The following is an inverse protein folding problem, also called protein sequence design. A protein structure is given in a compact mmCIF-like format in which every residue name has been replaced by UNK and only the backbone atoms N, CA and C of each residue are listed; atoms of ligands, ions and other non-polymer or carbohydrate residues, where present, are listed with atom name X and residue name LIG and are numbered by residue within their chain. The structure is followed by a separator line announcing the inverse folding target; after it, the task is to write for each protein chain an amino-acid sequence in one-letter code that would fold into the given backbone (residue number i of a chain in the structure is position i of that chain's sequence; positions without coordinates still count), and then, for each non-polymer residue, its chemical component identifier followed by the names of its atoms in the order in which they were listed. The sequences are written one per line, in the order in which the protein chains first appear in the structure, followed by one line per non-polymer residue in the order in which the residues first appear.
data_IF_728816337287
#
_entry.id   IF_728816337287
#
_cell.length_a   1.000
_cell.length_b   1.000
_cell.length_c   1.000
_cell.angle_alpha   90.00
_cell.angle_beta   90.00
_cell.angle_gamma   90.00
#
_symmetry.space_group_name_H-M   'P 1'
#
loop_
_entity.id
_entity.type
_entity.pdbx_description
1 polymer ?
#
# COMPACT_ATOMS: atom_id res chain seq x y z
N UNK A 1 -17.03 -18.86 20.24
CA UNK A 1 -17.24 -17.70 19.59
C UNK A 1 -17.50 -18.50 18.30
N UNK A 2 -18.91 -17.63 17.29
CA UNK A 2 -19.30 -18.18 16.07
C UNK A 2 -18.13 -18.03 15.50
N UNK A 3 -17.81 -18.83 14.05
CA UNK A 3 -16.48 -18.82 13.52
C UNK A 3 -17.12 -17.81 12.15
N UNK A 4 -18.10 -17.65 11.79
CA UNK A 4 -18.86 -16.94 10.75
C UNK A 4 -18.36 -15.72 11.32
N UNK A 5 -18.63 -15.03 12.58
CA UNK A 5 -18.74 -13.93 13.35
C UNK A 5 -16.93 -13.52 13.48
N UNK A 6 -16.23 -14.22 13.88
CA UNK A 6 -14.84 -14.13 14.06
C UNK A 6 -14.09 -13.96 12.42
N UNK A 7 -14.30 -14.56 11.36
CA UNK A 7 -14.50 -14.71 9.69
C UNK A 7 -14.69 -12.98 9.44
N UNK A 8 -15.65 -12.47 9.86
CA UNK A 8 -16.18 -11.11 9.56
C UNK A 8 -15.21 -9.92 10.03
N UNK A 9 -15.04 -10.45 11.49
CA UNK A 9 -13.96 -9.45 11.88
C UNK A 9 -12.81 -9.67 11.95
N UNK A 10 -11.36 -10.78 11.11
CA UNK A 10 -10.61 -10.93 10.77
C UNK A 10 -10.50 -10.17 9.76
N UNK A 11 -11.25 -10.28 8.48
CA UNK A 11 -11.43 -9.37 7.56
C UNK A 11 -11.26 -7.68 7.57
N UNK A 12 -12.25 -7.35 8.29
CA UNK A 12 -11.99 -6.11 9.16
C UNK A 12 -10.36 -5.35 9.35
N UNK A 13 -10.15 -6.48 10.68
CA UNK A 13 -8.94 -6.32 10.89
C UNK A 13 -7.40 -6.69 9.79
N UNK A 14 -7.80 -7.14 8.85
CA UNK A 14 -6.84 -8.03 7.58
C UNK A 14 -6.93 -6.11 6.99
N UNK A 15 -7.83 -5.49 6.70
CA UNK A 15 -7.56 -4.30 6.48
C UNK A 15 -6.28 -3.20 7.14
N UNK A 16 -5.93 -3.29 8.24
CA UNK A 16 -5.67 -2.31 8.70
C UNK A 16 -3.93 -2.10 8.29
N UNK A 17 -3.62 -3.62 7.48
CA UNK A 17 -2.50 -3.93 6.99
C UNK A 17 -2.30 -2.65 5.61
N UNK A 18 -3.16 -2.07 4.97
CA UNK A 18 -2.96 -1.10 4.14
C UNK A 18 -2.43 0.12 4.71
N UNK A 19 -2.56 0.38 6.25
CA UNK A 19 -2.02 1.51 6.82
C UNK A 19 -0.49 1.92 6.58
N UNK A 20 0.25 0.73 6.58
CA UNK A 20 1.75 0.67 6.28
C UNK A 20 1.51 1.19 4.78
N UNK A 21 0.94 0.63 3.21
CA UNK A 21 1.15 1.36 2.13
C UNK A 21 0.87 2.80 1.82
N UNK A 22 -0.15 2.76 2.86
CA UNK A 22 -0.51 4.69 2.71
C UNK A 22 0.36 5.65 3.14
N UNK A 23 1.55 4.96 4.55
CA UNK A 23 2.13 5.96 4.90
C UNK A 23 3.36 5.93 3.95
N UNK A 24 3.76 4.74 3.70
CA UNK A 24 4.84 4.53 2.53
C UNK A 24 4.58 5.11 1.38
N UNK A 25 3.38 5.02 0.59
CA UNK A 25 3.59 5.87 -0.73
C UNK A 25 3.34 7.87 0.26
N UNK A 26 2.76 8.48 1.13
CA UNK A 26 2.87 9.38 1.56
C UNK A 26 4.29 9.80 1.18
N UNK A 27 5.40 8.89 1.98
CA UNK A 27 6.87 9.14 2.19
C UNK A 27 7.37 9.75 1.10
N UNK A 28 7.18 8.27 -0.01
CA UNK A 28 7.97 8.29 -1.30
C UNK A 28 7.28 8.98 -2.39
N UNK A 29 6.46 9.67 -2.42
CA UNK A 29 5.92 10.92 -3.17
C UNK A 29 6.00 12.36 -2.50
N UNK A 30 6.09 12.45 -1.47
CA UNK A 30 6.27 13.45 -0.91
C UNK A 30 8.02 13.57 -0.48
N UNK A 31 9.06 13.02 -0.93
CA UNK A 31 10.34 12.95 -1.17
C UNK A 31 10.68 13.28 -2.09
N UNK A 32 9.85 12.35 -3.16
CA UNK A 32 10.14 12.67 -4.95
C UNK A 32 9.73 14.20 -4.87
N UNK A 33 8.99 14.88 -4.64
CA UNK A 33 8.58 16.15 -5.04
C UNK A 33 9.44 17.03 -4.20
N UNK A 34 9.71 16.75 -2.96
CA UNK A 34 10.88 17.83 -1.91
C UNK A 34 12.49 17.72 -2.85
N UNK A 35 12.23 16.47 -3.71
CA UNK A 35 13.64 16.29 -4.49
C UNK A 35 13.65 16.83 -5.33
N UNK A 36 12.55 17.05 -6.69
CA UNK A 36 11.78 17.31 -7.79
C UNK A 36 11.80 19.16 -7.66
N UNK A 37 11.35 19.22 -6.63
CA UNK A 37 10.91 20.87 -6.42
C UNK A 37 12.45 21.66 -6.55
N UNK A 38 13.89 20.97 -5.87
CA UNK A 38 15.01 21.64 -6.13
C UNK A 38 15.20 21.51 -7.02
N UNK A 39 15.42 20.47 -8.12
CA UNK A 39 16.35 19.98 -9.22
C UNK A 39 15.34 19.45 -10.42
N UNK A 40 14.85 20.12 -11.03
CA UNK A 40 13.33 19.73 -11.85
C UNK A 40 13.90 18.73 -12.91
N UNK A 41 15.15 19.02 -13.59
CA UNK A 41 15.79 18.40 -14.86
C UNK A 41 15.86 17.56 -14.43
N UNK A 42 16.27 16.79 -13.33
CA UNK A 42 16.71 15.44 -13.11
C UNK A 42 15.25 14.40 -12.46
N UNK A 43 14.16 15.18 -12.26
CA UNK A 43 13.10 15.25 -12.06
C UNK A 43 12.63 13.28 -12.79
N UNK A 44 12.65 13.98 -14.21
CA UNK A 44 12.39 12.90 -15.48
C UNK A 44 12.97 11.69 -14.96
N UNK A 45 14.36 11.79 -15.29
CA UNK A 45 14.92 10.88 -14.86
C UNK A 45 14.86 9.71 -13.79
N UNK A 46 14.51 10.08 -12.95
CA UNK A 46 13.58 9.48 -11.51
C UNK A 46 12.36 8.57 -11.61
N UNK A 47 11.60 9.03 -12.52
CA UNK A 47 10.29 9.12 -12.41
C UNK A 47 9.87 7.26 -12.48
N UNK A 48 10.99 6.55 -13.35
CA UNK A 48 10.91 5.11 -13.63
C UNK A 48 11.20 4.45 -12.41
N UNK A 49 12.10 5.01 -11.18
CA UNK A 49 12.77 4.60 -9.91
C UNK A 49 11.00 4.70 -9.09
N UNK A 50 10.73 6.18 -9.40
CA UNK A 50 9.30 6.21 -8.59
C UNK A 50 8.37 5.84 -8.51
N UNK A 51 8.24 5.20 -10.19
CA UNK A 51 6.94 3.90 -10.31
C UNK A 51 7.34 2.31 -9.97
N UNK A 52 8.74 2.39 -9.93
CA UNK A 52 8.71 0.84 -9.50
C UNK A 52 8.43 0.96 -7.72
N UNK A 53 8.84 1.97 -6.84
CA UNK A 53 9.22 1.91 -5.73
C UNK A 53 7.86 1.80 -5.24
N UNK A 54 6.42 2.49 -6.25
CA UNK A 54 5.14 2.57 -5.76
C UNK A 54 4.60 1.55 -6.01
N UNK A 55 4.92 0.72 -6.97
CA UNK A 55 4.17 -0.60 -7.11
C UNK A 55 4.70 -1.42 -5.83
N UNK A 56 6.25 -1.76 -5.36
CA UNK A 56 6.92 -2.68 -5.03
C UNK A 56 5.98 -2.26 -3.10
N UNK A 57 5.87 -0.64 -2.76
CA UNK A 57 5.08 -0.22 -1.79
C UNK A 57 3.79 -0.77 -1.96
N UNK A 58 2.74 -0.55 -2.88
CA UNK A 58 1.36 -1.60 -2.96
C UNK A 58 1.54 -2.40 -2.91
N UNK A 59 2.03 -3.19 -3.40
CA UNK A 59 2.09 -5.13 -3.52
C UNK A 59 1.89 -5.66 -1.57
N UNK A 60 2.49 -4.41 -0.69
CA UNK A 60 2.43 -4.99 0.22
C UNK A 60 1.10 -5.06 1.12
N UNK A 61 0.62 -3.58 0.67
CA UNK A 61 -0.74 -3.65 0.78
C UNK A 61 -2.21 -4.17 -0.32
N UNK A 62 -1.99 -4.36 -1.09
CA UNK A 62 -2.55 -5.18 -1.90
C UNK A 62 -2.46 -6.45 -1.40
N UNK A 63 -1.80 -7.30 -0.53
CA UNK A 63 -1.75 -8.70 0.26
C UNK A 63 -2.71 -8.48 1.53
N UNK A 64 -2.99 -6.91 2.36
CA UNK A 64 -3.56 -7.01 3.09
C UNK A 64 -5.23 -7.21 2.26
N UNK A 65 -5.50 -6.23 1.58
CA UNK A 65 -6.76 -6.41 0.70
C UNK A 65 -7.18 -8.10 0.34
N UNK A 66 -5.90 -8.97 -0.43
CA UNK A 66 -5.97 -10.23 -0.64
C UNK A 66 -6.22 -10.87 0.69
N UNK A 67 -6.19 -10.75 1.47
CA UNK A 67 -6.17 -11.68 3.10
C UNK A 67 -8.18 -11.53 3.44
N UNK A 68 -8.19 -9.91 3.33
CA UNK A 68 -9.37 -9.82 3.05
C UNK A 68 -10.51 -10.20 2.30
N UNK A 69 -10.47 -10.37 0.92
CA UNK A 69 -10.99 -11.21 0.19
C UNK A 69 -11.56 -12.70 0.26
N UNK A 70 -9.82 -12.72 0.76
CA UNK A 70 -9.78 -14.29 1.38
C UNK A 70 -10.92 -15.00 2.49
N UNK A 71 -11.02 -13.82 3.38
CA UNK A 71 -11.76 -13.98 4.26
C UNK A 71 -13.13 -14.28 4.50
N UNK A 72 -13.58 -13.31 3.53
CA UNK A 72 -14.71 -12.95 2.79
C UNK A 72 -15.52 -14.21 1.94
N UNK A 73 -14.89 -14.48 0.93
CA UNK A 73 -15.21 -15.30 -0.11
C UNK A 73 -14.85 -16.77 -0.60
N UNK A 74 -13.83 -16.60 0.53
CA UNK A 74 -12.54 -17.85 -0.05
C UNK A 74 -12.86 -18.78 1.09
N UNK A 75 -12.33 -18.59 2.39
CA UNK A 75 -12.16 -19.40 3.53
C UNK A 75 -13.50 -19.02 4.20
#
# INVERSE_FOLDING_TARGET
MDPLAAKYIGAGLACLGMAGAAIGLGNLFGQFYAGALRNPSAADGQRGNLLLGFALTEALGIFSLLVALLLLFAV
#
